data_IF_490411239982
#
_entry.id   IF_490411239982
#
_cell.length_a   1.000
_cell.length_b   1.000
_cell.length_c   1.000
_cell.angle_alpha   90.00
_cell.angle_beta   90.00
_cell.angle_gamma   90.00
#
_symmetry.space_group_name_H-M   'P 1'
#
loop_
_entity.id
_entity.type
_entity.pdbx_description
1 polymer ?
#
# COMPACT_ATOMS: atom_id res chain seq x y z
N UNK A 1 -11.58 20.99 -9.73
CA UNK A 1 -11.09 19.68 -9.63
C UNK A 1 -11.12 19.14 -8.54
N UNK A 2 -11.21 17.81 -8.06
CA UNK A 2 -11.43 17.27 -6.59
C UNK A 2 -10.19 16.30 -6.39
N UNK A 3 -9.66 16.53 -5.40
CA UNK A 3 -8.53 15.08 -5.24
C UNK A 3 -8.99 14.30 -4.51
N UNK A 4 -9.11 12.94 -4.44
CA UNK A 4 -8.98 11.80 -3.22
C UNK A 4 -7.99 11.14 -2.94
N UNK A 5 -7.74 11.10 -1.52
CA UNK A 5 -6.42 10.34 -1.26
C UNK A 5 -6.73 9.31 -0.67
N UNK A 6 -7.02 7.86 -1.13
CA UNK A 6 -7.44 6.45 -0.30
C UNK A 6 -5.67 6.15 0.28
N UNK A 7 -5.90 5.67 1.52
CA UNK A 7 -4.86 4.44 1.75
C UNK A 7 -5.54 2.73 1.91
N UNK A 8 -4.94 2.39 0.73
CA UNK A 8 -5.23 0.61 0.61
C UNK A 8 -5.54 0.14 2.27
N UNK A 9 -6.66 -0.46 2.37
CA UNK A 9 -7.81 -2.00 2.91
C UNK A 9 -6.52 -2.41 4.07
N UNK A 10 -6.69 -2.80 5.41
CA UNK A 10 -5.80 -3.59 6.30
C UNK A 10 -5.14 -4.67 5.33
N UNK A 11 -3.65 -4.64 5.19
CA UNK A 11 -2.85 -5.81 4.45
C UNK A 11 -3.14 -7.42 5.47
N UNK A 12 -2.52 -8.35 5.35
CA UNK A 12 -1.43 -9.60 5.68
C UNK A 12 -1.12 -9.44 6.82
N UNK A 13 0.10 -8.14 6.38
CA UNK A 13 1.14 -8.22 7.00
C UNK A 13 1.00 -6.54 8.16
N UNK A 14 0.09 -6.12 7.64
CA UNK A 14 -0.57 -5.05 8.72
C UNK A 14 -1.28 -5.63 10.23
N UNK A 15 -1.63 -6.99 9.64
CA UNK A 15 -2.75 -7.70 10.90
C UNK A 15 -1.74 -8.41 11.56
N UNK A 16 -0.61 -8.85 10.74
CA UNK A 16 0.43 -9.85 11.99
C UNK A 16 1.70 -8.77 11.92
N UNK A 17 1.22 -7.48 11.93
CA UNK A 17 2.34 -6.38 12.43
C UNK A 17 3.61 -6.17 11.89
N UNK A 18 3.86 -6.46 10.77
CA UNK A 18 5.23 -7.02 10.23
C UNK A 18 5.38 -5.48 8.97
N UNK A 19 6.91 -5.46 8.90
CA UNK A 19 7.06 -4.54 7.84
C UNK A 19 6.82 -4.86 6.29
N UNK A 20 5.84 -3.87 5.63
CA UNK A 20 5.63 -4.56 4.51
C UNK A 20 6.42 -4.12 3.10
N UNK A 21 6.68 -2.98 3.10
CA UNK A 21 7.06 -2.10 2.06
C UNK A 21 6.58 -2.45 0.46
N UNK A 22 7.81 -3.42 0.02
CA UNK A 22 7.08 -3.37 -1.11
C UNK A 22 7.21 -5.07 -1.36
N UNK A 23 7.37 -5.75 0.03
CA UNK A 23 6.93 -6.54 -0.84
C UNK A 23 5.26 -7.04 -0.59
N UNK A 24 5.17 -7.97 -1.84
CA UNK A 24 3.83 -7.58 -2.25
C UNK A 24 2.81 -8.87 -1.75
N UNK A 25 1.92 -8.17 -0.81
CA UNK A 25 0.60 -8.90 0.30
C UNK A 25 -0.40 -8.31 -0.07
N UNK A 26 -1.42 -9.08 -0.25
CA UNK A 26 -2.82 -9.08 0.10
C UNK A 26 -3.51 -8.29 1.13
N UNK A 27 -4.79 -8.09 0.62
CA UNK A 27 -5.41 -7.71 1.77
C UNK A 27 -5.81 -9.18 2.76
N UNK A 28 -6.21 -8.64 4.30
CA UNK A 28 -6.91 -9.33 4.83
C UNK A 28 -8.52 -9.22 4.80
N UNK A 29 -8.93 -9.95 5.24
CA UNK A 29 -10.95 -10.34 5.31
C UNK A 29 -11.23 -8.52 5.27
N UNK A 30 -10.73 -8.11 6.96
CA UNK A 30 -11.35 -6.68 6.83
C UNK A 30 -10.74 -5.51 6.33
N UNK A 31 -9.71 -5.90 5.91
CA UNK A 31 -9.08 -4.77 4.67
C UNK A 31 -9.80 -4.88 3.38
N UNK A 32 -10.67 -5.84 2.87
CA UNK A 32 -11.30 -5.88 1.88
C UNK A 32 -12.89 -4.99 2.43
N UNK A 33 -13.43 -5.75 3.81
CA UNK A 33 -14.33 -4.43 3.81
C UNK A 33 -14.34 -3.19 3.96
N UNK A 34 -13.07 -2.91 4.42
CA UNK A 34 -12.88 -1.37 4.66
C UNK A 34 -13.02 -0.62 3.29
N UNK A 35 -12.02 -1.56 1.57
CA UNK A 35 -12.31 -0.93 0.45
C UNK A 35 -13.87 -0.85 0.09
N UNK A 36 -14.51 -1.65 0.60
CA UNK A 36 -15.86 -2.06 -0.16
C UNK A 36 -16.86 -0.57 0.70
N UNK A 37 -16.39 -0.56 1.83
CA UNK A 37 -17.00 0.54 2.68
C UNK A 37 -17.06 1.99 2.53
N UNK A 38 -15.51 2.19 1.43
CA UNK A 38 -14.55 3.25 1.13
C UNK A 38 -15.79 3.87 0.03
N UNK A 39 -15.51 2.44 -1.40
CA UNK A 39 -16.50 2.27 -2.12
C UNK A 39 -18.16 3.21 -2.14
N UNK A 40 -18.68 2.55 -1.31
CA UNK A 40 -19.94 2.79 -0.72
C UNK A 40 -20.13 4.19 0.10
N UNK A 41 -18.82 5.05 0.60
CA UNK A 41 -18.75 6.38 1.06
C UNK A 41 -19.19 7.11 0.08
N UNK A 42 -17.99 6.80 -0.90
CA UNK A 42 -18.01 8.07 -2.49
C UNK A 42 -18.77 8.08 -2.78
N UNK A 43 -19.71 6.66 -3.38
CA UNK A 43 -21.21 6.65 -4.18
C UNK A 43 -21.97 7.77 -2.95
N UNK A 44 -22.09 7.29 -1.87
CA UNK A 44 -23.02 8.20 -0.72
C UNK A 44 -22.93 9.33 -1.35
N UNK A 45 -21.75 9.74 -1.41
CA UNK A 45 -21.40 11.89 -1.65
C UNK A 45 -21.53 11.90 -3.56
N UNK A 46 -22.08 11.17 -3.85
CA UNK A 46 -21.62 11.10 -5.24
C UNK A 46 -20.43 11.23 -6.13
N UNK A 47 -19.35 10.96 -5.34
CA UNK A 47 -17.56 11.06 -5.85
C UNK A 47 -17.77 10.22 -6.80
N UNK A 48 -17.86 10.20 -8.43
CA UNK A 48 -17.21 9.41 -9.10
C UNK A 48 -15.84 10.24 -9.58
N UNK A 49 -14.40 9.48 -9.66
CA UNK A 49 -13.32 9.60 -10.45
C UNK A 49 -13.40 9.88 -11.51
N UNK A 50 -12.44 10.59 -12.15
CA UNK A 50 -12.22 10.42 -14.07
C UNK A 50 -11.22 9.44 -13.81
N UNK A 51 -10.17 9.50 -13.04
CA UNK A 51 -8.83 8.56 -13.37
C UNK A 51 -8.42 8.07 -11.59
N UNK A 52 -8.35 6.97 -11.52
CA UNK A 52 -7.87 6.34 -10.56
C UNK A 52 -6.39 5.75 -10.77
N UNK A 53 -5.55 6.46 -9.76
CA UNK A 53 -4.03 6.15 -9.73
C UNK A 53 -3.39 5.35 -8.42
N UNK A 54 -3.20 4.62 -8.79
CA UNK A 54 -2.62 3.06 -7.95
C UNK A 54 -1.12 3.51 -7.87
N UNK A 55 -0.30 2.58 -6.93
CA UNK A 55 0.50 2.01 -6.87
C UNK A 55 0.50 0.81 -7.73
N UNK A 56 1.81 0.22 -7.74
CA UNK A 56 2.13 -0.93 -8.57
C UNK A 56 1.69 -2.73 -7.08
N UNK A 57 1.80 -2.05 -5.79
CA UNK A 57 1.44 -3.13 -5.02
C UNK A 57 -0.14 -3.73 -5.24
N UNK A 58 0.02 -4.73 -5.02
CA UNK A 58 -1.54 -5.78 -5.10
C UNK A 58 -2.60 -5.29 -4.27
N UNK A 59 -2.15 -4.83 -2.97
CA UNK A 59 -3.16 -4.59 -1.77
C UNK A 59 -3.49 -2.75 -2.23
N UNK A 60 -2.80 -2.15 -3.05
CA UNK A 60 -3.10 -1.10 -3.51
C UNK A 60 -4.12 -0.93 -5.09
N UNK A 61 -3.76 -1.83 -5.75
CA UNK A 61 -5.19 -2.16 -6.58
C UNK A 61 -6.40 -2.50 -6.43
N UNK A 62 -6.26 -3.97 -5.53
CA UNK A 62 -7.16 -4.28 -5.18
C UNK A 62 -8.06 -3.41 -4.19
N UNK A 63 -7.37 -2.90 -3.06
CA UNK A 63 -8.41 -1.70 -2.72
C UNK A 63 -8.55 -0.72 -3.82
N UNK A 64 -8.21 -0.37 -4.93
CA UNK A 64 -9.53 0.79 -5.93
C UNK A 64 -9.93 -0.11 -6.43
N UNK A 65 -9.91 -1.35 -7.12
CA UNK A 65 -10.91 -1.91 -7.50
C UNK A 65 -12.29 -2.30 -6.91
N UNK A 66 -11.88 -2.73 -6.05
CA UNK A 66 -13.32 -2.73 -4.62
C UNK A 66 -13.95 -1.66 -4.34
N UNK A 67 -12.78 -0.30 -4.23
CA UNK A 67 -13.71 0.78 -4.37
C UNK A 67 -14.44 1.24 -5.63
N UNK A 68 -13.64 1.22 -6.90
CA UNK A 68 -14.78 1.36 -8.19
C UNK A 68 -16.12 0.39 -8.23
N UNK A 69 -15.46 -0.75 -7.92
CA UNK A 69 -16.65 -1.88 -8.04
C UNK A 69 -17.93 -1.60 -7.04
N UNK A 70 -17.98 -0.50 -6.12
CA UNK A 70 -18.94 -0.66 -4.85
C UNK A 70 -19.42 1.36 -5.41
N UNK A 71 -18.59 1.90 -6.50
CA UNK A 71 -19.17 3.22 -7.13
C UNK A 71 -20.20 2.94 -7.84
N UNK A 72 -21.24 3.84 -8.47
CA UNK A 72 -22.33 3.65 -9.39
C UNK A 72 -22.59 2.54 -10.88
N UNK A 73 -23.02 1.75 -10.79
CA UNK A 73 -22.83 0.84 -11.89
C UNK A 73 -22.60 1.19 -13.23
N UNK A 74 -23.12 2.51 -13.70
CA UNK A 74 -23.27 2.87 -14.91
C UNK A 74 -21.49 3.37 -15.44
N UNK A 75 -20.79 3.84 -14.52
CA UNK A 75 -19.14 4.78 -14.83
C UNK A 75 -18.38 3.64 -14.69
N UNK A 76 -18.06 2.45 -14.59
CA UNK A 76 -17.51 1.72 -13.97
C UNK A 76 -16.31 1.42 -15.27
N UNK A 77 -16.57 1.63 -16.45
CA UNK A 77 -15.86 1.70 -17.53
C UNK A 77 -14.97 2.53 -18.50
N UNK A 78 -15.93 3.60 -17.63
CA UNK A 78 -14.86 4.83 -18.28
C UNK A 78 -14.34 5.58 -17.32
N UNK A 79 -13.85 5.11 -15.53
CA UNK A 79 -12.33 5.66 -14.67
C UNK A 79 -11.06 4.84 -15.57
N UNK A 80 -10.43 6.25 -16.22
CA UNK A 80 -9.42 6.03 -16.65
C UNK A 80 -8.38 5.51 -15.20
N UNK A 81 -7.22 4.36 -15.52
CA UNK A 81 -6.61 3.46 -14.54
C UNK A 81 -5.26 3.74 -14.87
N UNK A 82 -4.43 3.99 -14.07
CA UNK A 82 -2.86 4.43 -14.21
C UNK A 82 -2.05 3.83 -12.92
N UNK A 83 -1.53 2.90 -12.66
CA UNK A 83 -0.42 2.49 -12.18
C UNK A 83 0.90 2.67 -12.31
N UNK A 84 1.73 3.13 -11.20
CA UNK A 84 3.12 4.25 -11.03
C UNK A 84 3.80 3.29 -9.82
N UNK A 85 4.75 2.97 -10.25
CA UNK A 85 5.96 2.87 -8.94
C UNK A 85 6.09 4.09 -8.35
N UNK A 86 6.01 4.46 -8.23
CA UNK A 86 6.17 6.18 -7.47
C UNK A 86 5.18 6.36 -6.36
N UNK A 87 3.98 5.20 -6.50
CA UNK A 87 3.59 5.51 -4.72
C UNK A 87 3.29 4.06 -3.87
N UNK A 88 4.18 3.55 -4.23
CA UNK A 88 4.93 2.29 -3.29
C UNK A 88 5.20 2.67 -2.38
N UNK A 89 4.59 2.16 -1.37
CA UNK A 89 4.91 2.51 0.82
C UNK A 89 6.26 3.10 0.28
N UNK A 90 6.73 2.97 1.40
CA UNK A 90 8.62 2.94 1.53
C UNK A 90 8.94 1.89 1.18
N UNK A 91 10.23 1.70 0.94
CA UNK A 91 10.39 0.81 0.80
C UNK A 91 11.67 0.48 2.46
N UNK A 92 11.47 -0.76 3.00
CA UNK A 92 12.34 -1.06 3.90
C UNK A 92 13.00 -1.80 4.38
N UNK A 93 13.67 -1.70 3.22
CA UNK A 93 15.18 -3.06 2.74
C UNK A 93 15.08 -4.00 3.47
N UNK A 94 16.14 -3.86 4.28
CA UNK A 94 16.34 -5.64 5.03
C UNK A 94 14.95 -5.81 6.56
N UNK A 95 14.42 -4.76 6.22
CA UNK A 95 13.32 -4.88 7.65
C UNK A 95 11.82 -5.56 6.85
N UNK A 96 11.85 -5.84 5.83
CA UNK A 96 10.67 -6.45 4.97
C UNK A 96 9.96 -7.88 5.64
N UNK A 97 9.49 -8.13 6.12
CA UNK A 97 8.71 -9.22 6.60
C UNK A 97 9.21 -9.58 8.02
N UNK A 98 9.93 -8.32 8.45
CA UNK A 98 10.11 -9.13 10.13
C UNK A 98 9.29 -8.44 11.08
N UNK A 99 8.90 -8.54 12.34
CA UNK A 99 7.85 -8.30 12.89
C UNK A 99 8.59 -6.88 13.75
N UNK A 100 7.37 -6.04 14.29
CA UNK A 100 7.64 -4.46 14.25
C UNK A 100 7.74 -4.57 15.59
N UNK A 101 7.78 -5.12 16.44
CA UNK A 101 7.41 -5.03 17.97
C UNK A 101 8.59 -5.94 17.90
N UNK A 102 9.35 -6.79 17.59
CA UNK A 102 10.41 -7.66 17.85
C UNK A 102 11.94 -6.98 17.56
N UNK A 103 11.63 -6.25 15.99
CA UNK A 103 12.28 -5.12 15.57
C UNK A 103 12.75 -3.93 16.64
N UNK A 104 11.42 -3.56 17.35
CA UNK A 104 11.75 -2.45 18.22
C UNK A 104 12.29 -2.55 19.65
N UNK A 105 12.11 -3.98 19.84
CA UNK A 105 13.05 -4.88 21.44
C UNK A 105 14.55 -4.66 20.67
N UNK A 106 15.04 -5.16 19.84
CA UNK A 106 16.18 -5.14 19.19
C UNK A 106 17.18 -3.38 19.01
N UNK A 107 16.20 -3.07 18.40
CA UNK A 107 17.01 -1.62 17.76
C UNK A 107 16.69 -0.35 18.39
N UNK A 108 15.38 -0.91 19.38
CA UNK A 108 15.15 0.66 20.09
C UNK A 108 13.75 1.24 19.14
N UNK A 109 12.59 1.48 20.45
CA UNK A 109 11.79 1.94 19.91
C UNK A 109 11.80 3.58 18.88
N UNK A 110 12.71 4.19 19.51
CA UNK A 110 13.31 5.63 18.69
C UNK A 110 13.54 5.68 17.26
N UNK A 111 14.42 4.42 17.06
CA UNK A 111 15.54 3.87 15.92
C UNK A 111 14.52 3.15 15.04
N UNK A 112 13.49 2.45 15.61
CA UNK A 112 12.31 2.59 14.56
C UNK A 112 11.48 3.16 14.33
N UNK A 113 11.08 4.40 15.30
CA UNK A 113 10.52 5.06 14.72
C UNK A 113 10.88 6.28 13.61
N UNK A 114 11.87 6.12 13.55
CA UNK A 114 12.67 7.09 12.73
C UNK A 114 12.48 6.36 11.07
N UNK A 115 13.22 5.24 11.12
CA UNK A 115 13.08 4.27 10.09
C UNK A 115 11.22 4.20 9.46
N UNK A 116 10.37 4.47 10.08
CA UNK A 116 8.86 4.38 9.70
C UNK A 116 8.40 5.90 9.66
N UNK A 117 8.94 6.97 10.05
CA UNK A 117 8.42 8.24 10.05
C UNK A 117 9.04 8.92 9.51
N UNK A 118 10.53 9.26 9.67
CA UNK A 118 11.56 10.40 8.91
C UNK A 118 11.72 10.22 7.97
N UNK A 119 11.49 11.16 7.40
CA UNK A 119 12.01 11.75 5.77
C UNK A 119 13.01 11.47 5.04
N UNK A 120 14.27 11.77 6.39
CA UNK A 120 15.89 11.42 5.87
C UNK A 120 16.00 10.15 5.75
N UNK A 121 16.02 9.69 6.92
CA UNK A 121 16.14 8.40 7.65
C UNK A 121 16.24 6.98 7.01
N UNK A 122 16.93 6.78 6.07
CA UNK A 122 16.89 5.36 5.47
C UNK A 122 17.24 4.29 5.98
N UNK A 123 15.84 3.21 6.55
CA UNK A 123 16.03 1.83 7.01
C UNK A 123 17.36 1.18 6.17
N UNK A 124 17.81 0.05 7.12
CA UNK A 124 19.26 -1.16 6.62
C UNK A 124 18.50 -1.16 5.20
N UNK A 125 19.10 -1.38 4.20
CA UNK A 125 19.37 -1.67 2.99
C UNK A 125 19.30 -2.99 3.26
N UNK A 126 18.61 -3.86 1.85
CA UNK A 126 18.60 -5.18 1.68
C UNK A 126 20.14 -5.79 0.83
N UNK A 127 20.10 -6.96 1.27
CA UNK A 127 21.01 -7.16 0.51
C UNK A 127 20.73 -7.60 -0.72
N UNK A 128 22.43 -7.49 -1.95
CA UNK A 128 22.23 -7.48 -2.95
C UNK A 128 21.80 -8.71 -3.28
N UNK A 129 20.87 -8.77 -4.32
CA UNK A 129 20.42 -10.25 -5.08
C UNK A 129 19.20 -10.74 -4.52
N UNK A 130 18.97 -10.14 -2.74
CA UNK A 130 17.77 -11.04 -2.08
C UNK A 130 16.33 -10.33 -2.61
N UNK A 131 15.46 -11.13 -2.14
CA UNK A 131 13.93 -11.26 -2.82
C UNK A 131 13.43 -10.05 -2.41
N UNK A 132 14.34 -8.86 -1.06
CA UNK A 132 14.08 -7.40 -1.47
C UNK A 132 14.72 -6.51 -1.56
N UNK A 133 15.77 -7.07 -2.54
CA UNK A 133 16.52 -5.86 -3.60
C UNK A 133 15.45 -5.72 -4.75
N UNK A 134 15.34 -4.31 -4.85
CA UNK A 134 14.43 -3.76 -5.80
C UNK A 134 15.09 -3.89 -7.19
N UNK A 135 16.50 -3.77 -7.31
CA UNK A 135 17.45 -4.22 -8.54
C UNK A 135 16.84 -4.79 -9.35
N UNK A 136 16.64 -6.58 -8.47
CA UNK A 136 16.28 -7.57 -9.37
C UNK A 136 14.81 -7.59 -10.10
N UNK A 137 14.12 -6.78 -9.79
CA UNK A 137 12.75 -6.68 -10.05
C UNK A 137 12.47 -5.96 -11.75
N UNK A 138 12.51 -6.31 -12.32
CA UNK A 138 12.06 -6.13 -14.03
C UNK A 138 10.47 -4.87 -13.80
N UNK A 139 9.94 -4.61 -13.15
CA UNK A 139 8.62 -3.96 -12.84
C UNK A 139 9.25 -2.58 -12.45
N UNK A 140 10.71 -2.13 -12.03
CA UNK A 140 10.92 -1.37 -11.16
C UNK A 140 12.47 -0.89 -11.98
N UNK A 141 12.94 -1.09 -13.23
CA UNK A 141 13.49 -1.03 -14.50
C UNK A 141 13.18 0.37 -15.34
#
# INVERSE_FOLDING_TARGET
MNLIIVRHGQSIWNLQNRFTGWVDVGLSENGIEEAIQAGKTLKKNNFIPEICITSFLERSKVTANLIIENLDNQNFLDIERKEIWQLNERHYGSLQGLNKLETSKKYGEDQVHLWRRDFTTVPPLAAPDSDHDPNINLLYK
#
